data_IF_445718687635
#
_entry.id   IF_445718687635
#
_cell.length_a   1.000
_cell.length_b   1.000
_cell.length_c   1.000
_cell.angle_alpha   90.00
_cell.angle_beta   90.00
_cell.angle_gamma   90.00
#
_symmetry.space_group_name_H-M   'P 1'
#
loop_
_entity.id
_entity.type
_entity.pdbx_description
1 polymer ?
#
# COMPACT_ATOMS: atom_id res chain seq x y z
N UNK A 1 0.89 2.18 6.27
CA UNK A 1 -0.03 1.13 7.16
C UNK A 1 0.49 0.12 6.35
N UNK A 2 0.39 -1.61 6.92
CA UNK A 2 1.07 -2.44 6.13
C UNK A 2 -0.34 -3.33 5.79
N UNK A 3 -0.14 -4.46 4.97
CA UNK A 3 -1.66 -5.61 4.68
C UNK A 3 -1.92 -5.93 5.78
N UNK A 4 -3.14 -6.93 5.81
CA UNK A 4 -2.78 -7.78 7.16
C UNK A 4 -2.19 -8.71 6.72
N UNK A 5 -2.19 -9.48 8.15
CA UNK A 5 -1.37 -10.57 8.90
C UNK A 5 -1.85 -11.68 7.56
N UNK A 6 -3.31 -12.00 7.30
CA UNK A 6 -3.38 -13.05 6.88
C UNK A 6 -3.52 -12.44 5.62
N UNK A 7 -3.71 -11.47 4.81
CA UNK A 7 -3.46 -11.20 3.23
C UNK A 7 -2.19 -11.66 2.94
N UNK A 8 -0.98 -10.70 3.96
CA UNK A 8 0.60 -11.25 3.51
C UNK A 8 0.71 -12.89 3.65
N UNK A 9 0.21 -13.45 4.25
CA UNK A 9 0.06 -15.31 4.26
C UNK A 9 -0.09 -15.64 2.79
N UNK A 10 -1.58 -15.30 2.48
CA UNK A 10 -2.06 -15.59 1.26
C UNK A 10 -1.29 -15.22 -0.10
N UNK A 11 -0.32 -13.78 -0.09
CA UNK A 11 -0.05 -13.56 -1.36
C UNK A 11 1.20 -14.81 -1.06
N UNK A 12 1.62 -14.75 -0.21
CA UNK A 12 3.01 -15.49 -0.39
C UNK A 12 4.19 -15.38 -1.04
N UNK A 13 4.17 -14.17 -1.27
CA UNK A 13 5.21 -13.76 -2.35
C UNK A 13 4.75 -13.89 -3.59
N UNK A 14 3.89 -14.56 -4.36
CA UNK A 14 3.89 -15.22 -5.80
C UNK A 14 3.43 -13.83 -6.38
N UNK A 15 3.86 -14.02 -7.63
CA UNK A 15 4.11 -12.57 -8.46
C UNK A 15 2.85 -12.99 -8.99
N UNK A 16 2.33 -14.43 -9.64
CA UNK A 16 0.68 -14.70 -9.83
C UNK A 16 -0.18 -14.01 -9.24
N UNK A 17 0.21 -14.10 -7.51
CA UNK A 17 -0.74 -14.07 -6.81
C UNK A 17 -1.08 -12.07 -6.80
N UNK A 18 0.08 -11.50 -7.42
CA UNK A 18 0.16 -9.66 -7.20
C UNK A 18 -1.17 -9.16 -7.49
N UNK A 19 -1.90 -9.22 -8.54
CA UNK A 19 -2.77 -8.40 -8.75
C UNK A 19 -3.88 -8.73 -8.36
N UNK A 20 -4.45 -9.80 -7.74
CA UNK A 20 -5.14 -9.90 -6.88
C UNK A 20 -4.83 -9.40 -5.71
N UNK A 21 -3.44 -9.59 -4.83
CA UNK A 21 -2.69 -8.83 -3.33
C UNK A 21 -3.13 -7.53 -3.68
N UNK A 22 -3.43 -6.61 -4.76
CA UNK A 22 -2.99 -5.46 -4.56
C UNK A 22 -4.77 -4.86 -4.69
N UNK A 23 -5.61 -5.87 -5.12
CA UNK A 23 -6.71 -5.55 -5.44
C UNK A 23 -7.76 -5.48 -3.88
N UNK A 24 -7.34 -6.75 -2.98
CA UNK A 24 -7.75 -6.88 -1.83
C UNK A 24 -6.98 -6.04 -0.59
N UNK A 25 -5.36 -5.76 -1.10
CA UNK A 25 -4.74 -4.96 -0.11
C UNK A 25 -5.88 -3.33 -0.10
N UNK A 26 -5.66 -2.51 -1.12
CA UNK A 26 -7.01 -1.40 -1.78
C UNK A 26 -8.01 -1.80 -0.65
N UNK A 27 -8.78 -2.87 -0.74
CA UNK A 27 -10.15 -2.97 -0.05
C UNK A 27 -9.22 -2.73 1.33
N UNK A 28 -8.98 -3.26 1.77
CA UNK A 28 -8.60 -2.97 3.22
C UNK A 28 -8.08 -1.49 3.42
N UNK A 29 -7.54 -0.67 2.58
CA UNK A 29 -7.12 0.54 2.95
C UNK A 29 -8.08 1.55 3.05
N UNK A 30 -9.47 1.16 1.87
CA UNK A 30 -10.56 1.65 1.89
C UNK A 30 -11.15 1.91 2.77
N UNK A 31 -11.42 0.49 3.04
CA UNK A 31 -12.46 0.09 4.18
C UNK A 31 -11.89 0.21 5.99
N UNK A 32 -10.61 1.55 5.65
CA UNK A 32 -9.90 1.41 7.09
C UNK A 32 -9.99 2.93 7.15
N UNK A 33 -10.94 3.96 7.72
CA UNK A 33 -11.18 5.68 8.20
C UNK A 33 -9.45 6.02 8.20
N UNK A 34 -8.56 5.32 9.38
CA UNK A 34 -7.40 6.13 9.50
C UNK A 34 -6.43 5.74 8.71
N UNK A 35 -6.68 5.31 7.38
CA UNK A 35 -5.67 4.80 6.32
C UNK A 35 -6.31 5.85 5.38
N UNK A 36 -7.49 6.37 5.06
CA UNK A 36 -8.22 7.86 4.31
C UNK A 36 -6.79 8.82 5.34
N UNK A 37 -7.13 9.18 6.48
CA UNK A 37 -6.38 10.45 6.69
C UNK A 37 -4.52 10.42 6.69
N UNK A 38 -4.20 9.19 6.98
CA UNK A 38 -2.97 9.05 6.53
C UNK A 38 -2.63 9.39 5.41
N UNK A 39 -3.01 8.70 4.08
CA UNK A 39 -3.14 9.66 2.98
C UNK A 39 -3.31 10.84 2.81
N UNK A 40 -4.44 11.60 3.16
CA UNK A 40 -4.39 12.71 3.14
C UNK A 40 -2.92 13.75 3.85
N UNK A 41 -2.76 13.23 4.91
CA UNK A 41 -1.38 13.49 5.76
C UNK A 41 -0.22 13.71 5.14
N UNK A 42 -0.10 12.62 3.96
CA UNK A 42 1.67 12.03 2.67
C UNK A 42 0.94 13.11 2.23
N UNK A 43 -0.28 13.32 1.71
CA UNK A 43 -0.44 14.18 0.23
C UNK A 43 0.13 15.27 0.80
N UNK A 44 -0.29 16.00 1.40
CA UNK A 44 0.14 17.31 2.71
C UNK A 44 1.46 17.10 2.55
N UNK A 45 2.03 16.58 3.00
CA UNK A 45 3.43 16.81 3.32
C UNK A 45 4.40 16.55 1.98
N UNK A 46 3.82 15.81 0.67
CA UNK A 46 4.45 15.81 -0.44
C UNK A 46 4.31 17.28 -1.65
N UNK A 47 3.12 18.27 -0.86
CA UNK A 47 3.60 19.29 -1.59
C UNK A 47 4.72 19.96 -1.10
N UNK A 48 5.32 19.69 -0.20
CA UNK A 48 6.55 19.93 0.79
C UNK A 48 8.02 19.36 0.32
N UNK A 49 7.70 18.47 0.67
CA UNK A 49 8.92 17.82 0.15
C UNK A 49 8.42 16.35 -0.16
N UNK A 50 9.75 14.83 -0.66
CA UNK A 50 10.18 13.59 -0.83
C UNK A 50 9.31 12.90 0.51
N UNK A 51 8.59 12.13 0.06
CA UNK A 51 7.71 11.17 1.37
C UNK A 51 8.47 9.43 0.79
N UNK A 52 9.26 9.08 1.68
CA UNK A 52 10.23 8.10 1.26
C UNK A 52 9.14 6.67 2.50
N UNK A 53 8.45 5.87 1.61
CA UNK A 53 7.99 4.91 2.48
C UNK A 53 8.94 3.69 2.52
N UNK A 54 9.44 2.98 3.54
CA UNK A 54 10.27 1.97 3.80
C UNK A 54 9.52 1.03 3.91
N UNK A 55 9.80 -0.18 3.21
CA UNK A 55 9.15 -1.63 3.57
C UNK A 55 10.39 -2.74 4.04
N UNK A 56 9.73 -3.65 4.33
CA UNK A 56 10.92 -4.99 4.39
C UNK A 56 10.08 -6.12 3.41
N UNK A 57 10.65 -6.30 2.35
CA UNK A 57 10.34 -7.39 1.35
C UNK A 57 11.49 -7.83 1.17
N UNK A 58 11.72 -9.10 0.52
CA UNK A 58 13.06 -9.43 -0.28
C UNK A 58 12.84 -8.95 -1.60
N UNK A 59 11.71 -8.73 -2.11
CA UNK A 59 11.35 -9.11 -3.46
C UNK A 59 10.77 -7.26 -3.68
N UNK A 60 11.73 -6.60 -4.42
CA UNK A 60 11.51 -5.25 -5.17
C UNK A 60 10.29 -5.21 -6.26
N UNK A 61 9.88 -6.19 -6.91
CA UNK A 61 8.82 -6.01 -8.19
C UNK A 61 7.45 -6.10 -7.38
N UNK A 62 7.13 -6.64 -6.78
CA UNK A 62 5.87 -7.39 -6.26
C UNK A 62 5.78 -7.20 -4.72
N UNK A 63 6.09 -5.71 -4.06
CA UNK A 63 5.68 -5.31 -2.36
C UNK A 63 4.78 -4.57 -2.40
N UNK A 64 4.03 -4.60 -0.89
CA UNK A 64 3.04 -3.67 -0.93
C UNK A 64 3.17 -2.44 -1.08
N UNK A 65 4.34 -2.21 -0.87
CA UNK A 65 4.88 -0.22 -0.89
C UNK A 65 4.27 0.10 -2.46
N UNK A 66 4.64 -0.38 -2.99
CA UNK A 66 4.09 -0.14 -4.64
C UNK A 66 2.68 0.25 -4.90
N UNK A 67 2.06 -0.76 -4.22
CA UNK A 67 0.40 -0.84 -3.77
C UNK A 67 -0.04 0.47 -2.86
N UNK A 68 0.62 0.41 -1.83
CA UNK A 68 0.82 1.50 -1.13
C UNK A 68 0.95 2.91 -1.56
N UNK A 69 1.84 3.31 -2.56
CA UNK A 69 1.97 4.67 -3.13
C UNK A 69 1.04 4.93 -4.12
N UNK A 70 0.38 3.63 -5.15
CA UNK A 70 -0.16 3.74 -6.17
C UNK A 70 -1.74 4.32 -5.36
N UNK A 71 -2.03 3.86 -4.71
CA UNK A 71 -3.35 3.91 -3.54
C UNK A 71 -2.83 5.39 -3.17
N UNK A 72 -2.18 5.83 -2.37
CA UNK A 72 -1.76 7.23 -1.70
C UNK A 72 -2.27 8.08 -3.07
N UNK A 73 -1.68 8.50 -4.17
CA UNK A 73 -1.29 8.84 -5.13
C UNK A 73 -2.63 8.96 -6.01
N UNK A 74 -3.65 8.29 -5.59
CA UNK A 74 -5.09 8.47 -6.26
C UNK A 74 -6.05 9.08 -6.13
N UNK A 75 -5.38 10.79 -7.05
CA UNK A 75 -6.85 11.96 -6.77
C UNK A 75 -8.32 11.39 -6.67
N UNK A 76 -9.12 11.64 -5.51
CA UNK A 76 -10.17 11.63 -5.23
C UNK A 76 -10.98 12.58 -5.98
#
# INVERSE_FOLDING_TARGET
MAPSSDLRKWFGHQEENYHEFAIRYRAELDSNPEAAHVAEHIRELLQDDDVTLVYGAKNEKCNHALVLRDWVMRKS
#
